data_IF_207564683801
#
_entry.id   IF_207564683801
#
_cell.length_a   1.000
_cell.length_b   1.000
_cell.length_c   1.000
_cell.angle_alpha   90.00
_cell.angle_beta   90.00
_cell.angle_gamma   90.00
#
_symmetry.space_group_name_H-M   'P 1'
#
loop_
_entity.id
_entity.type
_entity.pdbx_description
1 polymer ?
#
# COMPACT_ATOMS: atom_id res chain seq x y z
N UNK A 1 1.52 33.20 -26.00
CA UNK A 1 2.91 33.10 -25.50
C UNK A 1 3.15 31.84 -25.75
N UNK A 2 4.58 31.73 -26.19
CA UNK A 2 4.93 30.77 -26.70
C UNK A 2 5.44 29.84 -25.67
N UNK A 3 5.10 28.39 -25.76
CA UNK A 3 5.76 27.68 -24.56
C UNK A 3 6.90 27.16 -24.09
N UNK A 4 7.42 27.34 -23.19
CA UNK A 4 9.29 27.71 -22.73
C UNK A 4 9.06 25.49 -23.40
N UNK A 5 10.48 25.06 -23.66
CA UNK A 5 10.97 24.40 -24.06
C UNK A 5 11.56 23.69 -23.11
N UNK A 6 11.11 22.67 -22.31
CA UNK A 6 12.23 22.67 -20.93
C UNK A 6 13.03 21.28 -21.34
N UNK A 7 12.96 20.09 -21.89
CA UNK A 7 13.40 19.36 -22.37
C UNK A 7 14.21 19.78 -23.82
N UNK A 8 15.12 18.71 -24.13
CA UNK A 8 16.17 18.86 -25.47
C UNK A 8 15.66 18.15 -26.20
N UNK A 9 15.43 18.36 -27.50
CA UNK A 9 14.82 17.67 -28.31
C UNK A 9 15.69 16.32 -28.90
N UNK A 10 17.34 16.68 -28.69
CA UNK A 10 17.80 15.24 -28.98
C UNK A 10 18.35 14.20 -28.02
N UNK A 11 18.57 14.55 -26.71
CA UNK A 11 18.71 13.84 -25.69
C UNK A 11 17.41 13.42 -24.43
N UNK A 12 16.66 14.23 -24.59
CA UNK A 12 15.22 14.87 -23.52
C UNK A 12 15.83 14.99 -22.54
N UNK A 13 17.00 15.53 -22.55
CA UNK A 13 17.57 16.06 -20.93
C UNK A 13 17.08 17.47 -20.66
N UNK A 14 16.99 17.87 -19.16
CA UNK A 14 16.58 19.11 -18.85
C UNK A 14 17.13 20.38 -19.46
N UNK A 15 16.46 21.49 -19.86
CA UNK A 15 16.91 22.81 -20.41
C UNK A 15 17.71 23.33 -19.47
N UNK A 16 18.46 24.34 -19.65
CA UNK A 16 18.78 25.35 -18.67
C UNK A 16 18.62 26.49 -19.44
N UNK A 17 18.26 27.73 -18.74
CA UNK A 17 18.42 29.05 -19.18
C UNK A 17 19.61 29.79 -19.08
N UNK A 18 20.07 30.34 -19.87
CA UNK A 18 21.30 30.78 -20.05
C UNK A 18 21.31 32.57 -20.56
N UNK A 19 19.96 33.09 -20.58
CA UNK A 19 19.74 34.47 -20.58
C UNK A 19 18.77 35.21 -20.19
N UNK A 20 18.53 35.59 -19.85
CA UNK A 20 17.24 36.49 -19.32
C UNK A 20 17.57 38.26 -19.70
N UNK A 21 15.99 38.42 -20.33
CA UNK A 21 16.63 39.77 -21.00
C UNK A 21 15.22 40.81 -20.47
N UNK A 22 15.23 41.87 -19.47
CA UNK A 22 14.26 42.68 -19.69
C UNK A 22 13.89 43.59 -20.68
N UNK A 23 12.59 43.84 -21.51
CA UNK A 23 12.04 43.98 -22.13
C UNK A 23 11.77 45.69 -22.31
N UNK A 24 11.96 46.38 -20.95
CA UNK A 24 11.79 47.66 -20.49
C UNK A 24 13.09 48.08 -20.83
N UNK A 25 14.07 47.69 -20.26
CA UNK A 25 15.42 48.47 -20.21
C UNK A 25 16.57 47.88 -20.92
N UNK A 26 15.73 46.45 -21.16
CA UNK A 26 16.86 45.89 -22.55
C UNK A 26 18.01 45.27 -21.70
N UNK A 27 18.39 45.14 -20.23
CA UNK A 27 19.53 44.64 -19.57
C UNK A 27 19.12 43.23 -19.77
N UNK A 28 20.12 42.39 -20.44
CA UNK A 28 20.41 41.27 -20.54
C UNK A 28 21.46 40.36 -19.40
N UNK A 29 20.69 39.31 -18.56
CA UNK A 29 21.64 38.73 -17.81
C UNK A 29 22.00 37.37 -18.06
N UNK A 30 23.52 37.24 -18.46
CA UNK A 30 23.73 35.83 -18.49
C UNK A 30 24.08 35.07 -17.44
N UNK A 31 23.24 33.68 -17.27
CA UNK A 31 24.28 33.07 -16.32
C UNK A 31 23.35 31.32 -16.50
N UNK A 32 23.73 30.33 -15.49
CA UNK A 32 22.96 29.24 -15.91
C UNK A 32 21.93 29.05 -14.89
N UNK A 33 20.38 29.18 -15.43
CA UNK A 33 19.53 29.27 -14.46
C UNK A 33 18.46 28.05 -14.83
N UNK A 34 18.61 27.77 -13.30
CA UNK A 34 17.24 25.99 -13.30
C UNK A 34 15.97 26.53 -13.95
N UNK A 35 15.50 25.77 -14.26
CA UNK A 35 14.07 25.49 -14.62
C UNK A 35 13.32 25.46 -12.95
N UNK A 36 11.81 26.15 -12.78
CA UNK A 36 11.73 25.39 -11.77
C UNK A 36 10.81 24.77 -11.84
N UNK A 37 10.47 24.06 -10.57
CA UNK A 37 9.51 22.56 -10.68
C UNK A 37 8.24 23.06 -11.57
N UNK A 38 7.69 24.45 -11.22
CA UNK A 38 6.41 24.64 -12.32
C UNK A 38 6.73 24.21 -14.22
N UNK A 39 8.00 24.96 -14.38
CA UNK A 39 8.63 24.72 -15.66
C UNK A 39 8.54 23.30 -16.17
N UNK A 40 8.57 22.30 -15.28
CA UNK A 40 8.62 20.99 -15.51
C UNK A 40 7.49 20.26 -15.99
N UNK A 41 6.55 20.57 -15.44
CA UNK A 41 4.67 20.33 -15.73
C UNK A 41 4.71 20.25 -17.76
N UNK A 42 3.83 19.36 -17.46
CA UNK A 42 3.31 18.79 -18.83
C UNK A 42 1.92 20.00 -19.48
N UNK A 43 1.34 20.46 -19.96
CA UNK A 43 0.33 20.90 -20.14
C UNK A 43 -0.98 20.37 -19.61
N UNK A 44 -1.17 19.04 -19.63
CA UNK A 44 -1.79 19.08 -18.97
C UNK A 44 -2.45 18.75 -17.42
N UNK A 45 -1.59 18.63 -16.76
CA UNK A 45 -1.07 19.06 -15.56
C UNK A 45 -0.74 20.50 -15.35
N UNK A 46 -0.37 21.66 -15.99
CA UNK A 46 -0.69 23.10 -15.51
C UNK A 46 -2.07 23.31 -15.76
N UNK A 47 -2.73 22.82 -16.58
CA UNK A 47 -4.04 22.71 -16.90
C UNK A 47 -5.00 22.35 -15.63
N UNK A 48 -4.66 21.11 -15.46
CA UNK A 48 -5.37 20.44 -14.28
C UNK A 48 -5.01 21.56 -12.89
N UNK A 49 -3.63 21.80 -12.86
CA UNK A 49 -3.27 22.56 -11.72
C UNK A 49 -4.05 24.31 -11.44
N UNK A 50 -4.06 24.68 -12.55
CA UNK A 50 -5.13 25.94 -12.97
C UNK A 50 -6.41 25.86 -12.60
N UNK A 51 -7.06 24.53 -13.16
CA UNK A 51 -8.35 24.64 -12.70
C UNK A 51 -8.45 24.13 -11.31
N UNK A 52 -8.08 22.88 -10.64
CA UNK A 52 -7.50 22.99 -9.53
C UNK A 52 -7.59 24.15 -8.48
N UNK A 53 -6.63 25.11 -8.31
CA UNK A 53 -6.49 26.31 -7.99
C UNK A 53 -7.84 27.59 -8.27
N UNK A 54 -8.40 27.42 -9.43
CA UNK A 54 -9.31 28.36 -9.93
C UNK A 54 -10.84 27.68 -8.95
N UNK A 55 -10.55 26.10 -8.65
CA UNK A 55 -11.67 26.08 -7.66
C UNK A 55 -10.95 25.99 -6.16
N UNK A 56 -10.43 26.53 -5.86
CA UNK A 56 -10.20 26.77 -4.31
C UNK A 56 -9.58 25.78 -3.66
N UNK A 57 -9.31 24.04 -4.61
CA UNK A 57 -8.74 23.03 -4.21
C UNK A 57 -9.89 21.93 -4.23
N UNK A 58 -10.92 22.92 -4.38
CA UNK A 58 -12.30 21.36 -4.64
C UNK A 58 -12.18 20.69 -5.24
N UNK A 59 -11.66 19.34 -5.27
CA UNK A 59 -11.53 18.42 -6.12
C UNK A 59 -13.03 17.75 -6.58
N UNK A 60 -14.37 18.12 -5.37
CA UNK A 60 -15.69 17.76 -6.18
C UNK A 60 -15.87 18.52 -7.07
N UNK A 61 -15.65 19.92 -7.31
CA UNK A 61 -16.01 20.56 -7.97
C UNK A 61 -15.27 20.72 -9.43
N UNK A 62 -14.08 20.32 -8.86
CA UNK A 62 -13.08 19.80 -10.19
C UNK A 62 -13.45 18.83 -11.29
N UNK A 63 -13.88 17.72 -10.41
CA UNK A 63 -14.22 16.47 -11.26
C UNK A 63 -15.31 16.18 -12.51
N UNK A 64 -16.38 17.15 -11.59
CA UNK A 64 -17.52 17.88 -12.61
C UNK A 64 -16.84 18.32 -13.83
N UNK A 65 -16.31 19.31 -13.45
CA UNK A 65 -15.73 20.09 -14.60
C UNK A 65 -15.56 19.56 -15.53
N UNK A 66 -14.29 18.86 -15.13
CA UNK A 66 -13.33 18.35 -16.07
C UNK A 66 -14.13 17.17 -16.55
N UNK A 67 -15.51 16.72 -16.02
CA UNK A 67 -15.90 15.21 -16.74
C UNK A 67 -15.25 13.68 -15.89
N UNK A 68 -14.85 13.85 -15.13
CA UNK A 68 -14.06 12.49 -14.40
C UNK A 68 -14.00 12.31 -13.42
N UNK A 69 -13.88 11.05 -12.78
CA UNK A 69 -14.20 10.07 -11.65
C UNK A 69 -13.45 10.98 -10.90
N UNK A 70 -13.99 10.71 -9.84
CA UNK A 70 -13.32 11.44 -8.09
C UNK A 70 -12.21 10.41 -8.24
N UNK A 71 -12.09 9.24 -8.58
CA UNK A 71 -10.77 8.38 -8.19
C UNK A 71 -9.86 8.66 -9.33
N UNK A 72 -10.03 9.24 -10.45
CA UNK A 72 -9.23 9.24 -11.37
C UNK A 72 -8.69 10.78 -11.34
N UNK A 73 -9.90 11.92 -10.66
CA UNK A 73 -9.22 13.45 -10.20
C UNK A 73 -8.16 13.53 -8.81
N UNK A 74 -8.44 12.36 -8.11
CA UNK A 74 -7.42 11.92 -7.08
C UNK A 74 -5.79 11.57 -7.84
N UNK A 75 -6.07 10.88 -8.57
CA UNK A 75 -4.67 10.17 -9.02
C UNK A 75 -4.36 11.03 -9.53
N UNK A 76 -4.73 12.14 -10.73
CA UNK A 76 -4.44 13.42 -11.24
C UNK A 76 -3.52 14.39 -10.36
N UNK A 77 -4.33 14.48 -9.47
CA UNK A 77 -3.76 15.41 -8.07
C UNK A 77 -2.24 14.60 -7.46
N UNK A 78 -2.23 13.31 -6.97
CA UNK A 78 -1.19 12.79 -6.52
C UNK A 78 -0.11 12.87 -8.13
N UNK A 79 -0.21 12.51 -9.10
CA UNK A 79 0.55 12.78 -10.73
C UNK A 79 1.17 14.04 -10.18
N UNK A 80 0.34 15.21 -10.48
CA UNK A 80 0.44 16.48 -10.12
C UNK A 80 1.68 17.15 -9.18
N UNK A 81 1.40 16.19 -7.57
CA UNK A 81 2.29 16.43 -6.68
C UNK A 81 4.13 15.81 -6.51
N UNK A 82 3.79 14.86 -7.31
CA UNK A 82 4.71 13.78 -7.57
C UNK A 82 5.67 14.95 -8.20
N UNK A 83 4.96 15.67 -9.89
CA UNK A 83 5.51 16.11 -10.33
C UNK A 83 6.25 17.25 -9.88
N UNK A 84 5.62 18.21 -9.07
CA UNK A 84 5.42 19.17 -8.42
C UNK A 84 6.91 19.05 -7.09
N UNK A 85 7.63 18.08 -7.19
CA UNK A 85 8.40 17.27 -5.96
C UNK A 85 7.76 17.72 -4.52
N UNK A 86 6.51 17.70 -4.47
CA UNK A 86 5.70 18.34 -3.18
C UNK A 86 5.80 16.59 -2.49
N UNK A 87 5.36 15.53 -2.95
CA UNK A 87 5.31 14.48 -2.24
C UNK A 87 6.49 13.87 -3.11
N UNK A 88 7.33 13.27 -2.47
CA UNK A 88 7.99 12.18 -2.46
C UNK A 88 7.09 10.54 -2.55
N UNK A 89 7.45 9.97 -3.72
CA UNK A 89 6.55 8.81 -4.16
C UNK A 89 7.47 7.53 -3.16
N UNK A 90 5.99 7.34 -2.48
CA UNK A 90 6.37 6.29 -1.52
C UNK A 90 6.38 5.04 -2.30
N UNK A 91 5.95 4.83 -2.93
CA UNK A 91 5.84 3.92 -4.01
C UNK A 91 7.28 3.78 -4.89
N UNK A 92 8.15 4.91 -4.88
CA UNK A 92 9.47 4.58 -5.62
C UNK A 92 10.66 4.12 -4.76
N UNK A 93 10.31 4.71 -3.37
CA UNK A 93 11.22 3.68 -2.68
C UNK A 93 10.60 2.22 -2.40
N UNK A 94 9.73 1.43 -3.16
CA UNK A 94 9.36 0.46 -3.21
C UNK A 94 10.15 -0.51 -4.33
N UNK A 95 10.92 -0.17 -5.14
CA UNK A 95 11.72 -0.59 -6.40
C UNK A 95 12.75 -0.36 -5.99
N UNK A 96 13.83 0.49 -5.02
CA UNK A 96 14.92 0.58 -5.10
C UNK A 96 15.26 0.18 -3.49
N UNK A 97 14.52 -0.56 -2.48
CA UNK A 97 14.70 -1.33 -1.51
C UNK A 97 14.51 -2.54 -1.94
N UNK A 98 15.26 -3.04 -2.79
CA UNK A 98 15.92 -4.18 -2.82
C UNK A 98 16.25 -4.32 -1.14
N UNK A 99 15.56 -4.57 -0.34
CA UNK A 99 15.95 -5.10 0.88
C UNK A 99 17.10 -5.72 0.71
N UNK A 100 17.81 -5.96 1.44
CA UNK A 100 19.18 -6.88 1.75
C UNK A 100 18.63 -8.13 2.14
N UNK A 101 18.00 -8.97 1.55
CA UNK A 101 17.26 -9.93 2.28
C UNK A 101 18.31 -11.17 2.61
N UNK A 102 19.46 -10.84 2.19
CA UNK A 102 20.73 -12.02 2.78
C UNK A 102 20.27 -12.24 4.20
N UNK A 103 20.48 -11.24 5.05
CA UNK A 103 20.34 -10.53 6.41
C UNK A 103 19.32 -11.53 7.08
N UNK A 104 17.55 -11.78 6.28
CA UNK A 104 16.69 -12.01 7.32
C UNK A 104 16.21 -13.64 7.28
N UNK A 105 16.74 -14.32 8.63
CA UNK A 105 17.22 -15.23 8.68
C UNK A 105 15.43 -16.06 8.66
N UNK A 106 15.05 -17.42 7.88
CA UNK A 106 13.76 -18.31 7.85
C UNK A 106 14.27 -19.05 8.54
N UNK A 107 13.13 -19.95 9.38
CA UNK A 107 13.57 -21.26 9.36
C UNK A 107 12.73 -22.32 9.03
N UNK A 108 13.54 -22.64 7.71
CA UNK A 108 12.85 -23.74 6.61
C UNK A 108 11.99 -24.43 7.56
N UNK A 109 12.59 -25.20 8.76
CA UNK A 109 12.26 -26.35 9.25
C UNK A 109 11.11 -26.51 10.26
N UNK A 110 10.49 -25.16 10.46
CA UNK A 110 9.64 -24.49 11.44
C UNK A 110 7.74 -24.99 10.01
N UNK A 111 7.31 -26.03 11.15
CA UNK A 111 6.03 -25.48 10.73
C UNK A 111 5.20 -24.79 11.26
N UNK A 112 5.30 -23.40 11.65
CA UNK A 112 4.68 -22.55 11.84
C UNK A 112 3.90 -21.46 11.27
N UNK A 113 3.22 -21.33 10.71
CA UNK A 113 2.62 -20.18 9.75
C UNK A 113 3.10 -19.03 9.95
N UNK A 114 3.59 -18.31 10.80
CA UNK A 114 4.57 -17.08 10.44
C UNK A 114 5.71 -17.37 9.49
N UNK A 115 6.74 -18.62 9.90
CA UNK A 115 7.61 -19.17 9.52
C UNK A 115 7.85 -20.03 7.54
N UNK A 116 6.71 -19.85 7.16
CA UNK A 116 5.82 -20.47 6.50
C UNK A 116 5.83 -19.53 5.37
N UNK A 117 5.15 -18.73 5.64
CA UNK A 117 4.78 -17.28 4.65
C UNK A 117 5.78 -16.05 5.15
N UNK A 118 6.50 -15.64 6.33
CA UNK A 118 7.74 -15.29 5.86
C UNK A 118 8.85 -16.19 4.84
N UNK A 119 9.15 -17.17 4.87
CA UNK A 119 10.24 -17.94 3.92
C UNK A 119 9.62 -18.03 2.58
N UNK A 120 8.19 -18.07 2.49
CA UNK A 120 7.35 -18.07 0.61
C UNK A 120 7.92 -16.38 0.31
N UNK A 121 7.84 -15.82 1.50
CA UNK A 121 7.86 -14.13 0.87
C UNK A 121 8.73 -13.83 0.43
N UNK A 122 10.27 -14.71 1.04
CA UNK A 122 11.36 -14.39 0.94
C UNK A 122 11.75 -14.87 -0.30
N UNK A 123 11.24 -16.43 -0.27
CA UNK A 123 11.49 -17.06 -1.99
C UNK A 123 11.10 -15.99 -2.78
N UNK A 124 10.17 -15.64 -2.90
CA UNK A 124 9.40 -14.36 -3.53
C UNK A 124 10.39 -12.88 -3.76
N UNK A 125 11.22 -13.14 -3.63
CA UNK A 125 12.52 -11.51 -3.61
C UNK A 125 11.46 -10.46 -2.61
N UNK A 126 10.72 -11.05 -1.60
CA UNK A 126 10.03 -10.17 -0.54
C UNK A 126 9.03 -9.33 -0.89
N UNK A 127 8.67 -9.24 -1.41
CA UNK A 127 7.19 -8.74 -2.03
C UNK A 127 6.20 -9.43 -3.16
N UNK A 128 4.97 -9.61 -2.88
CA UNK A 128 4.20 -10.38 -3.98
C UNK A 128 3.05 -9.49 -3.78
N UNK A 129 2.01 -9.90 -4.91
CA UNK A 129 0.63 -9.31 -5.15
C UNK A 129 -0.11 -11.10 -4.87
N UNK A 130 -0.75 -10.79 -3.60
CA UNK A 130 -2.27 -11.67 -3.01
C UNK A 130 -3.54 -11.22 -3.78
N UNK A 131 -4.75 -12.22 -4.12
CA UNK A 131 -6.10 -11.65 -4.49
C UNK A 131 -6.54 -12.07 -3.31
N UNK A 132 -7.90 -11.39 -2.84
CA UNK A 132 -8.81 -11.40 -1.81
C UNK A 132 -10.21 -12.67 -2.23
N UNK A 133 -10.69 -13.05 -1.87
CA UNK A 133 -11.55 -13.72 -2.06
C UNK A 133 -12.80 -13.19 -3.13
N UNK A 134 -12.74 -11.54 -2.82
CA UNK A 134 -13.09 -11.06 -4.23
C UNK A 134 -12.43 -10.50 -5.27
N UNK A 135 -11.30 -10.83 -5.42
CA UNK A 135 -10.11 -11.31 -7.10
C UNK A 135 -9.57 -9.61 -6.49
N UNK A 136 -9.66 -8.73 -5.46
CA UNK A 136 -9.05 -7.28 -5.45
C UNK A 136 -7.41 -7.73 -4.96
N UNK A 137 -6.40 -7.64 -5.91
CA UNK A 137 -5.06 -7.66 -5.74
C UNK A 137 -5.00 -6.67 -4.23
N UNK A 138 -4.07 -6.99 -3.41
CA UNK A 138 -3.64 -6.84 -2.32
C UNK A 138 -1.43 -6.93 -2.77
N UNK A 139 -1.16 -5.90 -2.60
CA UNK A 139 0.46 -6.06 -2.33
C UNK A 139 1.00 -6.31 -1.05
N UNK A 140 2.13 -7.16 -1.10
CA UNK A 140 2.40 -7.65 0.70
C UNK A 140 3.97 -7.52 0.15
N UNK A 141 4.89 -7.05 1.28
CA UNK A 141 6.23 -6.87 1.50
C UNK A 141 6.75 -7.04 2.51
N UNK A 142 8.01 -7.63 2.71
CA UNK A 142 8.92 -7.63 4.21
C UNK A 142 9.37 -6.74 4.85
N UNK A 143 9.17 -6.07 6.09
CA UNK A 143 10.23 -5.23 6.15
C UNK A 143 11.13 -5.77 6.84
N UNK A 144 12.17 -4.15 6.87
CA UNK A 144 13.46 -4.29 7.60
C UNK A 144 14.04 -5.29 8.64
N UNK A 145 13.01 -5.08 9.28
CA UNK A 145 12.60 -5.61 11.25
C UNK A 145 13.23 -7.36 11.08
N UNK A 146 12.78 -7.57 9.83
CA UNK A 146 12.49 -9.19 9.52
C UNK A 146 11.61 -9.90 10.64
N UNK A 147 10.59 -9.26 10.83
CA UNK A 147 9.79 -9.71 12.01
C UNK A 147 8.00 -9.17 11.76
N UNK A 148 8.34 -8.27 10.78
CA UNK A 148 6.81 -8.07 10.18
C UNK A 148 6.73 -7.72 8.81
N UNK A 149 5.44 -7.35 8.67
CA UNK A 149 5.28 -7.48 7.00
C UNK A 149 4.58 -5.92 6.80
N UNK A 150 3.87 -5.20 5.87
CA UNK A 150 3.35 -4.35 5.00
C UNK A 150 2.17 -5.10 4.22
N UNK A 151 1.12 -4.22 4.11
CA UNK A 151 0.46 -4.37 2.79
C UNK A 151 -0.25 -3.27 2.23
N UNK A 152 -0.24 -3.07 0.89
CA UNK A 152 -0.89 -1.28 0.81
C UNK A 152 -2.77 -1.45 1.56
N UNK A 153 -3.34 -2.40 1.67
CA UNK A 153 -4.46 -2.98 2.16
C UNK A 153 -4.63 -2.88 3.67
N UNK A 154 -3.29 -2.73 3.86
CA UNK A 154 -3.52 -2.49 5.64
C UNK A 154 -2.73 -1.43 6.10
N UNK A 155 -3.77 -0.77 6.35
CA UNK A 155 -3.25 0.74 7.12
C UNK A 155 -2.82 1.21 8.14
N UNK A 156 -2.30 0.43 8.64
CA UNK A 156 -2.51 0.05 10.22
C UNK A 156 -1.10 0.31 11.09
N UNK A 157 -0.56 1.21 12.11
CA UNK A 157 0.72 1.39 12.73
C UNK A 157 0.50 0.71 13.94
N UNK A 158 1.08 0.21 14.69
CA UNK A 158 2.54 -0.60 13.98
C UNK A 158 1.79 -1.56 13.35
N UNK A 159 2.45 -1.85 12.49
CA UNK A 159 2.68 -3.11 11.38
C UNK A 159 2.46 -4.56 11.98
N UNK A 160 1.93 -5.23 10.99
CA UNK A 160 1.41 -6.57 11.36
C UNK A 160 2.94 -7.96 11.65
N UNK A 161 3.21 -8.31 12.71
CA UNK A 161 4.17 -9.35 12.80
C UNK A 161 3.78 -10.60 12.41
N UNK A 162 4.63 -11.16 12.14
CA UNK A 162 4.30 -12.85 10.82
C UNK A 162 3.65 -13.53 12.46
N UNK A 163 3.92 -13.50 13.64
CA UNK A 163 2.85 -14.36 14.61
C UNK A 163 1.57 -14.03 14.27
N UNK A 164 0.78 -13.17 13.85
CA UNK A 164 -0.77 -13.00 13.42
C UNK A 164 -1.00 -14.73 12.96
N UNK A 165 -0.33 -14.50 12.21
CA UNK A 165 -0.66 -16.19 11.04
C UNK A 165 -0.57 -16.88 12.14
N UNK A 166 0.40 -17.26 13.22
CA UNK A 166 0.39 -18.54 14.22
C UNK A 166 -0.95 -18.14 15.08
N UNK A 167 -1.05 -17.07 15.15
CA UNK A 167 -2.83 -17.00 15.82
C UNK A 167 -3.84 -17.17 15.72
N UNK A 168 -4.16 -17.12 14.40
CA UNK A 168 -4.70 -17.12 13.48
C UNK A 168 -5.06 -18.86 13.37
N UNK A 169 -3.82 -19.48 13.12
CA UNK A 169 -3.96 -21.05 13.28
C UNK A 169 -4.03 -21.89 14.49
N UNK A 170 -3.87 -21.30 15.55
CA UNK A 170 -4.00 -22.06 16.76
C UNK A 170 -5.40 -21.72 17.30
N UNK A 171 -6.06 -20.75 16.49
CA UNK A 171 -7.58 -20.00 17.01
C UNK A 171 -8.14 -21.51 15.78
N UNK A 172 -7.76 -21.70 14.76
CA UNK A 172 -8.59 -22.88 13.37
C UNK A 172 -8.04 -23.72 14.72
N UNK A 173 -7.25 -24.63 14.95
CA UNK A 173 -7.02 -25.75 15.38
C UNK A 173 -7.69 -26.16 16.97
N UNK A 174 -7.84 -25.21 17.57
CA UNK A 174 -8.59 -25.27 18.82
C UNK A 174 -9.87 -25.17 18.76
N UNK A 175 -10.51 -25.02 17.28
CA UNK A 175 -11.78 -25.25 17.05
C UNK A 175 -12.10 -26.23 15.50
N UNK A 176 -11.43 -26.93 16.00
CA UNK A 176 -11.22 -28.36 14.78
C UNK A 176 -11.11 -28.31 13.40
N UNK A 177 -10.24 -26.77 13.21
CA UNK A 177 -9.47 -26.77 11.70
C UNK A 177 -10.50 -25.90 11.25
N UNK A 178 -11.05 -24.90 11.53
CA UNK A 178 -12.27 -23.90 11.39
C UNK A 178 -12.79 -22.60 12.18
N UNK A 179 -12.80 -21.59 11.58
CA UNK A 179 -13.49 -20.51 12.30
C UNK A 179 -14.00 -19.60 11.39
N UNK A 180 -14.63 -18.94 11.98
CA UNK A 180 -15.78 -18.39 11.67
C UNK A 180 -14.34 -16.55 11.21
N UNK A 181 -14.64 -15.74 10.71
CA UNK A 181 -13.87 -14.95 9.94
C UNK A 181 -14.01 -13.88 11.06
N UNK A 182 -15.26 -13.34 11.16
CA UNK A 182 -16.04 -12.68 12.12
C UNK A 182 -16.30 -11.18 11.30
N UNK A 183 -16.52 -9.94 12.10
CA UNK A 183 -16.74 -8.58 11.15
C UNK A 183 -16.38 -7.63 12.55
N UNK A 184 -14.85 -7.12 12.43
CA UNK A 184 -14.55 -6.36 12.67
C UNK A 184 -15.47 -4.51 13.12
N UNK A 185 -15.83 -4.88 11.31
CA UNK A 185 -16.84 -3.47 10.90
C UNK A 185 -17.92 -2.74 11.87
N UNK A 186 -18.64 -3.50 12.26
CA UNK A 186 -19.93 -3.52 12.32
C UNK A 186 -20.39 -4.29 14.12
N UNK A 187 -19.15 -5.21 14.38
CA UNK A 187 -19.00 -5.04 16.31
C UNK A 187 -18.07 -4.67 17.14
N UNK A 188 -18.29 -4.58 17.88
CA UNK A 188 -17.36 -4.33 19.22
C UNK A 188 -16.55 -5.60 19.53
N UNK A 189 -15.30 -5.61 19.94
CA UNK A 189 -14.79 -6.48 20.56
C UNK A 189 -15.64 -6.96 21.63
N UNK A 190 -15.52 -8.82 21.26
CA UNK A 190 -16.21 -9.31 22.66
C UNK A 190 -17.72 -9.82 22.05
N UNK A 191 -18.35 -9.14 21.14
CA UNK A 191 -19.98 -9.50 20.91
C UNK A 191 -19.45 -10.67 19.71
N UNK A 192 -20.57 -11.26 19.39
CA UNK A 192 -20.68 -12.55 18.79
C UNK A 192 -20.08 -12.67 17.48
N UNK A 193 -19.95 -11.92 16.75
CA UNK A 193 -19.46 -11.44 15.28
C UNK A 193 -18.09 -11.29 15.31
N UNK A 194 -17.28 -11.09 16.53
CA UNK A 194 -16.36 -10.19 16.91
C UNK A 194 -15.62 -10.40 17.99
N UNK A 195 -15.96 -11.87 18.38
CA UNK A 195 -15.54 -12.44 19.94
C UNK A 195 -13.95 -13.40 19.89
N UNK A 196 -13.88 -13.52 21.19
CA UNK A 196 -12.41 -14.71 20.87
C UNK A 196 -12.17 -15.73 19.84
N UNK A 197 -13.25 -16.11 19.78
CA UNK A 197 -13.61 -17.37 18.50
C UNK A 197 -13.96 -16.90 17.27
N UNK A 198 -13.99 -15.77 16.96
CA UNK A 198 -13.45 -15.23 15.64
C UNK A 198 -12.21 -14.92 15.14
N UNK A 199 -11.80 -15.18 13.72
CA UNK A 199 -10.09 -14.89 13.42
C UNK A 199 -10.09 -13.36 13.73
N UNK A 200 -10.97 -12.11 13.35
CA UNK A 200 -11.36 -10.78 13.62
C UNK A 200 -11.03 -10.12 14.99
N UNK A 201 -11.37 -11.34 16.32
CA UNK A 201 -11.70 -11.29 17.61
C UNK A 201 -10.14 -11.84 18.24
N UNK A 202 -9.58 -12.78 17.90
CA UNK A 202 -8.31 -13.27 18.23
C UNK A 202 -7.33 -12.64 17.56
N UNK A 203 -7.32 -12.30 16.22
CA UNK A 203 -6.08 -10.72 16.07
C UNK A 203 -6.32 -9.65 16.37
N UNK A 204 -7.69 -9.46 17.07
CA UNK A 204 -7.63 -8.30 18.12
C UNK A 204 -7.45 -7.87 19.66
N UNK A 205 -7.39 -9.53 19.63
CA UNK A 205 -7.03 -9.62 21.07
C UNK A 205 -5.12 -9.26 21.51
N UNK A 206 -4.54 -10.36 20.40
CA UNK A 206 -2.98 -10.73 20.14
C UNK A 206 -2.57 -8.87 19.86
N UNK A 207 -3.04 -8.02 19.38
CA UNK A 207 -3.04 -6.66 19.18
C UNK A 207 -3.42 -5.43 20.41
N UNK A 208 -3.67 -6.49 21.68
CA UNK A 208 -3.82 -5.85 22.77
C UNK A 208 -5.13 -5.11 23.09
N UNK A 209 -5.68 -5.19 22.46
CA UNK A 209 -7.65 -4.53 22.19
C UNK A 209 -8.37 -5.88 23.08
N UNK A 210 -9.04 -4.38 23.96
CA UNK A 210 -9.97 -4.94 25.00
C UNK A 210 -11.34 -4.73 24.87
N UNK A 211 -12.51 -5.75 25.48
CA UNK A 211 -13.35 -6.37 25.32
C UNK A 211 -14.34 -4.69 25.14
N UNK A 212 -15.40 -4.29 24.11
CA UNK A 212 -15.83 -3.38 24.02
C UNK A 212 -15.27 -2.37 23.07
N UNK A 213 -13.90 -2.34 22.47
CA UNK A 213 -13.30 -1.61 21.91
C UNK A 213 -13.67 -1.88 20.27
N UNK A 214 -13.95 -0.64 19.64
CA UNK A 214 -13.78 -0.62 17.89
C UNK A 214 -12.80 -0.89 17.41
N UNK A 215 -12.51 -2.42 16.47
CA UNK A 215 -11.18 -2.80 15.80
C UNK A 215 -11.06 -2.78 14.10
N UNK A 216 -9.93 -2.66 13.89
CA UNK A 216 -9.88 -2.47 12.49
C UNK A 216 -10.07 -4.29 11.97
N UNK A 217 -10.80 -4.49 10.60
CA UNK A 217 -11.21 -5.87 10.05
C UNK A 217 -9.68 -5.66 9.05
N UNK A 218 -8.78 -6.35 9.78
CA UNK A 218 -7.83 -6.59 8.70
C UNK A 218 -8.18 -8.13 8.07
N UNK A 219 -9.43 -8.94 8.01
CA UNK A 219 -9.37 -10.57 7.34
C UNK A 219 -8.92 -10.64 6.34
N UNK A 220 -9.85 -9.68 5.44
CA UNK A 220 -9.73 -9.99 4.32
C UNK A 220 -8.23 -9.92 3.11
N UNK A 221 -7.36 -9.22 4.14
CA UNK A 221 -6.04 -9.49 3.59
C UNK A 221 -5.47 -10.58 4.22
N UNK A 222 -5.50 -10.79 5.85
CA UNK A 222 -4.57 -12.15 6.17
C UNK A 222 -5.06 -13.60 5.65
N UNK A 223 -6.60 -13.61 5.63
CA UNK A 223 -7.07 -14.73 5.00
C UNK A 223 -6.39 -14.94 3.40
N UNK A 224 -6.40 -13.98 2.79
CA UNK A 224 -6.27 -13.97 1.50
C UNK A 224 -4.42 -14.43 1.38
N UNK A 225 -3.76 -13.95 2.15
CA UNK A 225 -1.94 -14.06 2.78
C UNK A 225 -2.00 -15.90 2.76
N UNK A 226 -2.80 -16.12 3.88
CA UNK A 226 -3.00 -17.83 4.40
C UNK A 226 -3.36 -18.68 3.35
N UNK A 227 -4.40 -18.54 2.70
CA UNK A 227 -4.84 -18.92 1.39
C UNK A 227 -3.60 -19.48 0.49
N UNK A 228 -3.16 -17.71 0.04
CA UNK A 228 -1.80 -17.97 -1.06
C UNK A 228 -0.66 -18.54 -0.44
N UNK A 229 -0.71 -18.84 0.74
CA UNK A 229 0.63 -19.56 1.48
C UNK A 229 0.09 -21.67 1.50
N UNK A 230 -1.04 -21.25 1.49
CA UNK A 230 -1.44 -22.83 0.84
C UNK A 230 -1.91 -23.60 2.40
N UNK A 231 -1.91 -22.94 3.20
CA UNK A 231 -2.46 -22.77 4.65
C UNK A 231 -3.95 -23.48 5.05
N UNK A 232 -4.58 -22.43 4.87
CA UNK A 232 -6.07 -22.32 4.40
C UNK A 232 -6.56 -22.43 3.61
N UNK A 233 -8.50 -23.16 3.34
CA UNK A 233 -9.17 -22.24 2.42
C UNK A 233 -10.07 -21.32 2.64
N UNK A 234 -9.60 -20.28 1.82
CA UNK A 234 -10.60 -18.76 2.21
C UNK A 234 -12.31 -18.99 2.39
N UNK A 235 -13.11 -19.65 2.52
CA UNK A 235 -14.51 -19.66 2.20
C UNK A 235 -15.48 -18.74 2.56
N UNK A 236 -16.78 -18.46 1.85
CA UNK A 236 -17.23 -17.76 2.51
C UNK A 236 -17.39 -17.58 4.02
N UNK A 237 -17.14 -16.64 4.42
CA UNK A 237 -17.78 -16.37 6.45
C UNK A 237 -16.51 -17.38 7.67
N UNK A 238 -15.80 -17.70 6.85
CA UNK A 238 -15.15 -18.55 7.83
C UNK A 238 -13.90 -19.24 6.95
N UNK A 239 -12.60 -19.63 7.68
CA UNK A 239 -11.28 -20.23 7.17
C UNK A 239 -11.28 -21.31 7.92
N UNK A 240 -11.00 -22.48 6.78
CA UNK A 240 -10.60 -23.73 7.13
C UNK A 240 -9.31 -24.76 6.63
N UNK A 241 -8.57 -24.84 7.71
CA UNK A 241 -7.38 -25.71 7.34
C UNK A 241 -7.19 -26.63 6.14
N UNK A 242 -5.98 -26.42 5.21
CA UNK A 242 -5.68 -27.37 4.13
C UNK A 242 -5.56 -28.81 4.73
N UNK A 243 -5.78 -29.66 4.17
CA UNK A 243 -5.19 -31.38 4.98
C UNK A 243 -3.84 -31.03 4.33
N UNK A 244 -3.35 -30.33 3.23
CA UNK A 244 -1.93 -30.63 3.25
C UNK A 244 -1.25 -29.65 4.33
N UNK A 245 -1.50 -28.61 4.87
CA UNK A 245 -1.27 -28.11 6.15
C UNK A 245 -1.53 -29.07 7.59
N UNK A 246 -2.87 -29.38 7.65
CA UNK A 246 -3.57 -29.94 8.82
C UNK A 246 -2.14 -31.33 9.12
N UNK A 247 -1.64 -31.78 8.28
CA UNK A 247 -0.94 -33.28 8.32
C UNK A 247 0.74 -32.47 9.01
N UNK A 248 1.03 -31.32 9.03
CA UNK A 248 2.21 -31.05 9.55
C UNK A 248 2.40 -30.46 10.93
N UNK A 249 0.56 -30.14 11.07
CA UNK A 249 0.36 -29.77 13.17
C UNK A 249 0.64 -30.83 14.23
#
# INVERSE_FOLDING_TARGET
MSMLISKCPCCNSTLNITSLQCPDCGVEIRNTFELSIFDRLNEEQKNFLLSFLRYRGNLKNLQEEIGISYPTAKKRLEELLFALELIQDESINKEQEALDMSNIIVNRYSNRASEIIKAKLKDNGGRVTVYTATGLPCELWMNADGTSFTSDKLPIKPAYEYRVFDVIVDLLVSQGGRARKGNGRNYKLGEKNCDKTTVVGAVAIDRGNRTGDSVFDPVFVLAAILEWAGIVHNERGELVLTQQFSSKL
#
